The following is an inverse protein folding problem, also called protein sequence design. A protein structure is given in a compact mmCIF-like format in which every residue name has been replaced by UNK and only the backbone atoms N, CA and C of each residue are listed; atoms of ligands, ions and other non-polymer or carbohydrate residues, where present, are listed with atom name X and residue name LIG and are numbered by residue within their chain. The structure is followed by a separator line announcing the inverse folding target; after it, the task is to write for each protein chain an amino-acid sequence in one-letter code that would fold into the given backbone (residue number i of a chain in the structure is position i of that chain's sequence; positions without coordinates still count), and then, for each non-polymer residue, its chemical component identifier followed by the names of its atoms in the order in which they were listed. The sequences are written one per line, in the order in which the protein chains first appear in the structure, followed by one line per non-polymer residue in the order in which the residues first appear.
data_IF_410004541267
#
_entry.id   IF_410004541267
#
_cell.length_a   1.000
_cell.length_b   1.000
_cell.length_c   1.000
_cell.angle_alpha   90.00
_cell.angle_beta   90.00
_cell.angle_gamma   90.00
#
_symmetry.space_group_name_H-M   'P 1'
#
loop_
_entity.id
_entity.type
_entity.pdbx_description
1 polymer ?
#
# COMPACT_ATOMS: atom_id res chain seq x y z
N UNK A 1 -9.90 2.26 75.95
CA UNK A 1 -9.85 0.91 75.36
C UNK A 1 -11.24 0.90 74.60
N UNK A 2 -12.16 1.80 73.74
CA UNK A 2 -13.59 1.63 73.59
C UNK A 2 -13.63 2.18 71.58
N UNK A 3 -12.45 2.42 71.38
CA UNK A 3 -11.88 2.85 69.94
C UNK A 3 -11.93 1.85 69.27
N UNK A 4 -11.22 0.41 69.30
CA UNK A 4 -11.03 -0.48 68.53
C UNK A 4 -12.27 -1.80 68.32
N UNK A 5 -12.86 -1.63 68.62
CA UNK A 5 -14.32 -2.64 68.43
C UNK A 5 -15.25 -1.81 67.37
N UNK A 6 -15.25 -0.27 67.29
CA UNK A 6 -15.49 0.06 65.45
C UNK A 6 -15.13 0.07 64.58
N UNK A 7 -13.35 -0.12 64.26
CA UNK A 7 -12.53 -0.61 63.49
C UNK A 7 -12.83 -2.04 62.31
N UNK A 8 -13.46 -2.72 63.28
CA UNK A 8 -13.68 -4.10 62.90
C UNK A 8 -15.27 -4.08 61.96
N UNK A 9 -15.88 -3.05 62.73
CA UNK A 9 -17.55 -3.21 61.92
C UNK A 9 -17.01 -2.12 60.38
N UNK A 10 -16.01 -1.66 60.38
CA UNK A 10 -15.75 -0.56 59.44
C UNK A 10 -15.04 -1.92 58.09
N UNK A 11 -14.37 -2.59 58.40
CA UNK A 11 -13.84 -3.85 57.56
C UNK A 11 -14.55 -4.65 57.22
N UNK A 12 -15.86 -4.81 58.35
CA UNK A 12 -16.66 -6.05 57.65
C UNK A 12 -17.44 -5.25 56.41
N UNK A 13 -18.04 -3.95 56.73
CA UNK A 13 -19.14 -3.10 55.71
C UNK A 13 -18.33 -3.17 54.01
N UNK A 14 -16.53 -3.05 54.29
CA UNK A 14 -15.98 -2.73 53.42
C UNK A 14 -16.19 -4.12 52.13
N UNK A 15 -16.51 -5.06 52.97
CA UNK A 15 -16.34 -6.56 52.42
C UNK A 15 -17.87 -6.90 51.89
N UNK A 16 -18.45 -6.30 52.12
CA UNK A 16 -19.94 -6.28 51.69
C UNK A 16 -20.49 -5.34 50.45
N UNK A 17 -19.52 -4.60 50.13
CA UNK A 17 -19.80 -3.91 48.70
C UNK A 17 -19.72 -4.88 47.47
N UNK A 18 -20.36 -5.18 46.78
CA UNK A 18 -20.35 -6.16 45.93
C UNK A 18 -19.91 -5.07 45.07
N UNK A 19 -18.56 -4.89 44.34
CA UNK A 19 -17.69 -4.70 43.73
C UNK A 19 -18.31 -4.95 42.32
N UNK A 20 -19.87 -4.74 41.97
CA UNK A 20 -20.76 -4.55 40.62
C UNK A 20 -19.15 -4.00 39.18
N UNK A 21 -18.31 -4.60 39.37
CA UNK A 21 -17.39 -4.03 37.86
C UNK A 21 -17.96 -4.79 37.10
N UNK A 22 -18.98 -3.96 36.47
CA UNK A 22 -19.47 -4.63 35.28
C UNK A 22 -18.84 -4.25 33.75
N UNK A 23 -17.71 -5.03 33.85
CA UNK A 23 -16.83 -5.40 32.66
C UNK A 23 -17.76 -4.98 31.44
N UNK A 24 -18.13 -3.57 31.20
CA UNK A 24 -18.73 -3.86 29.98
C UNK A 24 -18.27 -4.72 28.70
N UNK A 25 -18.13 -5.45 28.50
CA UNK A 25 -17.44 -6.43 27.25
C UNK A 25 -17.73 -5.70 25.86
N UNK A 26 -16.24 -5.04 25.54
CA UNK A 26 -16.72 -4.38 24.71
C UNK A 26 -16.66 -5.20 23.07
N UNK A 27 -17.55 -5.34 22.80
CA UNK A 27 -18.03 -6.45 21.84
C UNK A 27 -17.47 -5.43 20.19
N UNK A 28 -15.99 -6.35 20.24
CA UNK A 28 -16.11 -5.58 18.92
C UNK A 28 -16.75 -6.11 17.58
N UNK A 29 -16.76 -4.92 17.26
CA UNK A 29 -17.78 -4.72 15.76
C UNK A 29 -17.24 -5.78 14.74
N UNK A 30 -18.04 -6.99 14.25
CA UNK A 30 -17.46 -7.58 13.05
C UNK A 30 -17.17 -6.63 12.22
N UNK A 31 -16.33 -6.67 11.54
CA UNK A 31 -15.95 -5.88 10.17
C UNK A 31 -16.95 -6.57 9.12
N UNK A 32 -17.32 -5.76 8.31
CA UNK A 32 -17.60 -6.29 6.94
C UNK A 32 -16.52 -6.59 5.92
N UNK A 33 -16.82 -7.68 5.09
CA UNK A 33 -16.08 -8.14 4.19
C UNK A 33 -15.35 -6.52 3.50
N UNK A 34 -16.08 -5.44 3.11
CA UNK A 34 -15.83 -4.66 2.60
C UNK A 34 -14.54 -4.15 3.05
N UNK A 35 -14.58 -3.69 4.77
CA UNK A 35 -13.84 -3.10 5.75
C UNK A 35 -12.42 -4.13 6.23
N UNK A 36 -13.08 -5.68 5.70
CA UNK A 36 -11.78 -6.17 6.13
C UNK A 36 -10.87 -6.36 4.57
N UNK A 37 -11.59 -6.49 3.58
CA UNK A 37 -11.08 -6.14 2.07
C UNK A 37 -10.05 -4.84 2.13
N UNK A 38 -10.77 -3.71 2.21
CA UNK A 38 -10.23 -2.51 2.40
C UNK A 38 -8.64 -2.18 3.01
N UNK A 39 -9.01 -2.57 4.47
CA UNK A 39 -8.00 -2.64 5.54
C UNK A 39 -6.97 -3.72 4.92
N UNK A 40 -6.88 -4.73 4.36
CA UNK A 40 -5.40 -5.93 3.31
C UNK A 40 -5.18 -4.89 2.57
N UNK A 41 -6.11 -4.35 1.37
CA UNK A 41 -5.48 -3.77 0.68
C UNK A 41 -4.37 -2.41 0.61
N UNK A 42 -5.10 -1.68 1.97
CA UNK A 42 -4.32 -0.30 2.51
C UNK A 42 -3.04 -0.74 2.63
N UNK A 43 -3.24 -2.42 3.78
CA UNK A 43 -1.78 -2.32 4.89
C UNK A 43 -0.46 -3.23 3.00
N UNK A 44 -0.88 -3.29 2.17
CA UNK A 44 -0.07 -4.29 1.28
C UNK A 44 0.38 -2.76 0.32
N UNK A 45 -0.64 -1.49 0.24
CA UNK A 45 -0.01 -0.66 -0.47
C UNK A 45 0.30 0.56 -0.02
N UNK A 46 -0.18 0.88 1.34
CA UNK A 46 0.99 2.24 2.39
C UNK A 46 2.64 1.92 2.23
N UNK A 47 3.02 0.97 2.93
CA UNK A 47 4.24 0.65 3.08
C UNK A 47 5.18 0.73 1.91
N UNK A 48 4.44 0.37 0.19
CA UNK A 48 4.95 0.18 -1.52
C UNK A 48 5.06 1.93 -1.46
N UNK A 49 3.59 2.83 -1.35
CA UNK A 49 3.32 3.49 -1.88
C UNK A 49 4.03 5.12 -1.10
N UNK A 50 3.49 5.20 0.06
CA UNK A 50 4.77 5.90 0.71
C UNK A 50 6.18 6.05 0.73
N UNK A 51 7.15 4.78 0.76
CA UNK A 51 8.30 5.06 0.74
C UNK A 51 8.48 5.42 -1.12
N UNK A 52 8.00 4.68 -1.97
CA UNK A 52 8.46 5.14 -3.47
C UNK A 52 8.06 6.62 -3.77
N UNK A 53 6.79 7.35 -2.77
CA UNK A 53 6.22 8.60 -3.16
C UNK A 53 7.70 9.64 -2.64
N UNK A 54 8.55 9.36 -1.96
CA UNK A 54 9.64 9.60 -1.42
C UNK A 54 11.22 9.52 -2.37
N UNK A 55 10.89 8.55 -2.70
CA UNK A 55 12.01 7.79 -3.68
C UNK A 55 13.12 7.26 -2.93
N UNK A 56 12.63 6.55 -1.46
CA UNK A 56 12.50 5.18 -0.74
C UNK A 56 12.51 3.79 -1.26
N UNK A 57 11.90 3.45 -2.27
CA UNK A 57 11.26 2.40 -1.84
C UNK A 57 12.12 0.87 -2.28
N UNK A 58 13.35 1.50 -2.66
CA UNK A 58 14.11 0.55 -3.32
C UNK A 58 15.79 0.91 -1.84
N UNK A 59 15.60 1.77 -1.13
CA UNK A 59 16.20 1.99 0.04
C UNK A 59 16.13 0.86 1.06
N UNK A 60 14.36 1.18 1.41
CA UNK A 60 13.60 0.62 2.30
C UNK A 60 13.25 -0.83 2.60
N UNK A 61 12.90 -1.54 0.64
CA UNK A 61 12.52 -2.82 0.82
C UNK A 61 13.36 -3.53 0.37
N UNK A 62 13.87 -4.31 1.51
CA UNK A 62 14.94 -5.47 1.15
C UNK A 62 14.60 -6.63 0.42
N UNK A 63 15.33 -6.87 -1.01
CA UNK A 63 14.67 -8.11 -1.59
C UNK A 63 15.82 -9.18 -1.30
N UNK A 64 15.24 -10.26 -0.63
CA UNK A 64 15.10 -11.35 -0.16
C UNK A 64 14.95 -12.38 -1.62
N UNK A 65 16.77 -12.79 -2.26
CA UNK A 65 16.82 -13.86 -3.35
C UNK A 65 16.82 -14.95 -3.00
N UNK A 66 15.88 -16.12 -3.62
CA UNK A 66 16.32 -17.89 -3.39
C UNK A 66 17.66 -18.20 -3.90
N UNK A 67 18.17 -18.79 -2.59
CA UNK A 67 18.85 -19.60 -3.18
C UNK A 67 19.50 -19.96 -4.91
N UNK A 68 18.38 -20.96 -5.50
CA UNK A 68 18.24 -20.81 -6.72
C UNK A 68 18.25 -19.51 -7.40
N UNK A 69 18.57 -18.28 -7.43
CA UNK A 69 18.08 -17.24 -8.31
C UNK A 69 18.70 -17.40 -9.36
N UNK A 70 18.30 -17.02 -10.73
CA UNK A 70 19.13 -17.06 -12.01
C UNK A 70 19.76 -16.24 -12.59
N UNK A 71 20.47 -15.08 -11.33
CA UNK A 71 21.55 -14.45 -11.60
C UNK A 71 20.40 -12.79 -12.48
N UNK A 72 19.24 -12.45 -12.86
CA UNK A 72 18.82 -11.45 -13.24
C UNK A 72 19.16 -10.41 -12.45
N UNK A 73 19.18 -9.26 -12.91
CA UNK A 73 19.09 -7.93 -12.00
C UNK A 73 17.69 -8.16 -10.80
N UNK A 74 18.24 -8.36 -9.65
CA UNK A 74 17.04 -8.19 -8.56
C UNK A 74 15.92 -6.82 -8.71
N UNK A 75 16.67 -5.75 -9.11
CA UNK A 75 15.60 -4.03 -9.58
C UNK A 75 14.35 -4.95 -10.49
N UNK A 76 14.72 -5.51 -10.91
CA UNK A 76 12.83 -6.23 -11.91
C UNK A 76 11.84 -6.02 -10.52
N UNK A 77 12.28 -6.98 -9.47
CA UNK A 77 11.33 -7.00 -8.17
C UNK A 77 10.58 -5.57 -8.17
N UNK A 78 11.92 -4.67 -7.94
CA UNK A 78 10.34 -2.82 -7.42
C UNK A 78 9.72 -2.85 -8.64
N UNK A 79 9.50 -3.54 -9.96
CA UNK A 79 8.86 -2.89 -11.26
C UNK A 79 7.87 -4.15 -10.95
N UNK A 80 8.01 -5.42 -10.64
CA UNK A 80 6.65 -6.50 -10.62
C UNK A 80 6.12 -5.90 -9.13
N UNK A 81 6.65 -5.80 -8.23
CA UNK A 81 5.80 -5.06 -6.88
C UNK A 81 4.86 -3.86 -7.11
N UNK A 82 5.73 -3.14 -7.73
CA UNK A 82 5.05 -1.35 -7.68
C UNK A 82 3.38 -1.48 -9.31
N UNK A 83 4.20 -2.09 -10.52
CA UNK A 83 3.23 -2.58 -11.57
C UNK A 83 1.87 -3.51 -11.13
N UNK A 84 2.33 -4.06 -10.92
CA UNK A 84 1.03 -5.40 -9.96
C UNK A 84 -0.21 -4.62 -8.80
N UNK A 85 0.82 -3.94 -8.55
CA UNK A 85 0.15 -3.29 -6.85
C UNK A 85 -0.78 -2.32 -7.72
N UNK A 86 -0.25 -1.59 -8.87
CA UNK A 86 -1.06 -0.12 -9.11
C UNK A 86 -2.12 -1.06 -10.08
N UNK A 87 -2.02 -2.47 -10.90
CA UNK A 87 -2.68 -2.80 -11.51
C UNK A 87 -3.70 -3.03 -10.50
N UNK A 88 -3.83 -3.34 -9.24
CA UNK A 88 -4.80 -3.98 -8.83
C UNK A 88 -5.60 -2.93 -7.79
N UNK A 89 -4.82 -2.12 -7.24
CA UNK A 89 -5.46 -0.73 -6.82
C UNK A 89 -6.14 0.49 -7.94
N UNK A 90 -5.92 0.01 -9.21
CA UNK A 90 -6.55 1.50 -10.08
C UNK A 90 -8.27 1.71 -9.59
N UNK A 91 -8.95 0.47 -9.60
CA UNK A 91 -10.17 0.55 -10.06
C UNK A 91 -10.62 1.45 -8.70
N UNK A 92 -10.31 1.01 -7.34
CA UNK A 92 -10.48 0.97 -6.23
C UNK A 92 -10.07 2.83 -6.07
N UNK A 93 -8.71 3.75 -6.30
CA UNK A 93 -8.50 4.43 -5.83
C UNK A 93 -9.25 5.67 -7.35
N UNK A 94 -9.76 4.84 -8.06
CA UNK A 94 -10.78 5.71 -8.39
C UNK A 94 -12.12 6.02 -8.42
N UNK A 95 -12.76 5.50 -6.78
CA UNK A 95 -14.15 5.64 -6.70
C UNK A 95 -13.79 7.14 -5.94
N UNK A 96 -14.86 7.90 -6.42
CA UNK A 96 -14.73 9.44 -5.79
C UNK A 96 -14.56 9.33 -4.14
N UNK A 97 -14.40 10.43 -4.16
CA UNK A 97 -13.83 10.87 -2.72
C UNK A 97 -15.06 10.92 -1.57
N UNK A 98 -14.27 10.60 -0.80
CA UNK A 98 -15.76 10.53 0.72
C UNK A 98 -15.41 10.79 1.75
N UNK A 99 -15.95 11.12 2.87
CA UNK A 99 -15.41 11.43 4.45
C UNK A 99 -15.19 10.01 5.16
N UNK A 100 -15.29 9.10 4.22
CA UNK A 100 -15.45 8.16 5.31
C UNK A 100 -13.91 7.45 5.99
N UNK A 101 -13.99 6.28 6.53
CA UNK A 101 -12.35 6.00 6.79
C UNK A 101 -11.85 5.44 5.63
N UNK A 102 -12.36 4.89 4.90
CA UNK A 102 -12.07 3.94 3.67
C UNK A 102 -11.72 5.26 2.23
N UNK A 103 -12.16 6.18 2.15
CA UNK A 103 -12.38 7.31 1.69
C UNK A 103 -11.20 8.28 1.85
N UNK A 104 -10.73 7.91 2.98
CA UNK A 104 -9.61 8.91 3.52
C UNK A 104 -8.06 8.13 3.08
N UNK A 105 -8.16 7.42 3.67
CA UNK A 105 -7.28 6.30 3.15
C UNK A 105 -6.91 5.98 1.71
N UNK A 106 -8.55 6.19 1.03
CA UNK A 106 -7.86 6.05 -0.53
C UNK A 106 -7.75 7.24 -1.11
N UNK A 107 -7.63 8.22 -1.16
CA UNK A 107 -7.35 9.75 -1.16
C UNK A 107 -5.82 9.62 -0.89
N UNK A 108 -4.99 9.52 0.15
CA UNK A 108 -3.93 8.98 0.58
C UNK A 108 -2.99 8.51 0.28
N UNK A 109 -3.72 7.17 -0.50
CA UNK A 109 -2.96 6.48 -0.92
C UNK A 109 -2.86 6.78 -2.58
N UNK A 110 -3.97 7.37 -3.16
CA UNK A 110 -3.75 8.22 -5.11
C UNK A 110 -2.70 9.27 -4.70
N UNK A 111 -2.96 9.86 -3.50
CA UNK A 111 -1.95 10.62 -3.78
C UNK A 111 0.03 10.76 -3.82
N UNK A 112 -0.46 9.23 -3.21
CA UNK A 112 1.39 8.79 -3.13
C UNK A 112 1.51 7.95 -4.12
N UNK A 113 0.40 7.59 -4.53
CA UNK A 113 0.68 6.80 -5.78
C UNK A 113 1.26 7.77 -7.14
N UNK A 114 0.41 9.01 -7.47
CA UNK A 114 0.62 10.07 -8.37
C UNK A 114 2.53 10.93 -8.28
N UNK A 115 2.55 10.33 -6.95
CA UNK A 115 4.17 10.69 -6.78
C UNK A 115 4.81 9.71 -6.82
N UNK A 116 4.49 8.15 -6.70
CA UNK A 116 5.32 7.46 -7.19
C UNK A 116 4.95 6.75 -8.39
N UNK A 117 4.57 7.61 -9.80
CA UNK A 117 4.61 6.88 -10.74
C UNK A 117 5.80 8.21 -11.25
N UNK A 118 5.59 9.38 -10.87
CA UNK A 118 6.88 10.29 -11.65
C UNK A 118 7.98 9.76 -10.93
N UNK A 119 8.38 9.52 -9.78
CA UNK A 119 9.63 8.79 -9.34
C UNK A 119 10.05 7.43 -9.81
N UNK A 120 9.32 6.57 -10.57
CA UNK A 120 9.36 5.58 -11.45
C UNK A 120 9.97 5.55 -12.58
N UNK A 121 9.83 6.87 -13.10
CA UNK A 121 10.02 7.32 -14.54
C UNK A 121 11.12 8.45 -14.37
N UNK A 122 11.44 8.72 -13.66
CA UNK A 122 12.37 10.01 -13.40
C UNK A 122 13.77 9.38 -13.26
N UNK A 123 14.43 9.30 -14.23
CA UNK A 123 15.95 9.04 -14.30
C UNK A 123 16.92 9.49 -13.16
N UNK A 124 16.64 10.72 -12.42
CA UNK A 124 17.36 10.91 -11.26
C UNK A 124 16.75 10.71 -9.94
N UNK A 125 15.53 9.80 -10.09
CA UNK A 125 15.35 9.39 -9.10
C UNK A 125 16.09 8.20 -8.32
N UNK A 126 15.77 7.68 -7.15
CA UNK A 126 16.66 6.47 -6.66
C UNK A 126 15.47 5.06 -6.71
N UNK A 127 14.56 5.68 -7.31
CA UNK A 127 13.25 4.31 -7.48
C UNK A 127 12.74 4.66 -8.61
N UNK A 128 13.75 4.83 -9.73
CA UNK A 128 13.63 4.77 -11.09
C UNK A 128 13.69 3.45 -11.52
N UNK A 129 12.86 2.85 -11.85
CA UNK A 129 12.69 1.53 -12.10
C UNK A 129 13.44 0.80 -13.58
N UNK A 130 13.88 -0.62 -13.45
CA UNK A 130 14.49 -1.33 -14.16
C UNK A 130 13.38 -1.27 -15.54
N UNK A 131 13.41 -0.50 -16.23
CA UNK A 131 12.42 -0.88 -17.31
C UNK A 131 13.25 -1.23 -18.42
N UNK A 132 14.39 -1.48 -18.86
CA UNK A 132 15.08 -2.67 -19.56
C UNK A 132 15.83 -3.16 -19.16
N UNK A 133 16.47 -4.27 -20.08
CA UNK A 133 18.14 -5.30 -19.72
C UNK A 133 17.48 -6.72 -19.48
N UNK A 134 16.10 -6.81 -19.21
CA UNK A 134 15.65 -8.21 -18.76
C UNK A 134 14.22 -8.35 -19.35
N UNK A 135 13.57 -9.31 -20.03
CA UNK A 135 12.41 -9.74 -19.83
C UNK A 135 11.37 -9.68 -19.01
N UNK A 136 11.51 -9.84 -18.20
CA UNK A 136 10.48 -9.30 -17.08
C UNK A 136 10.15 -7.85 -17.12
N UNK A 137 10.57 -7.04 -16.94
CA UNK A 137 9.94 -5.35 -17.54
C UNK A 137 9.01 -5.40 -18.21
N UNK A 138 8.81 -6.11 -19.52
CA UNK A 138 7.91 -5.92 -20.26
C UNK A 138 6.64 -6.37 -19.66
N UNK A 139 6.28 -7.37 -19.14
CA UNK A 139 5.46 -8.11 -18.30
C UNK A 139 4.96 -7.00 -16.95
N UNK A 140 5.45 -6.45 -16.85
CA UNK A 140 5.69 -5.66 -15.71
C UNK A 140 4.99 -4.03 -15.83
N UNK A 141 5.73 -3.85 -17.02
CA UNK A 141 4.81 -2.58 -17.72
C UNK A 141 3.55 -2.44 -18.30
N UNK A 142 2.97 -3.99 -18.59
CA UNK A 142 1.59 -4.01 -19.09
C UNK A 142 1.15 -3.54 -17.87
N UNK A 143 1.08 -4.53 -16.71
CA UNK A 143 0.33 -3.89 -15.69
C UNK A 143 0.17 -2.26 -15.41
N UNK A 144 0.98 -1.92 -15.37
CA UNK A 144 1.80 -0.21 -15.04
C UNK A 144 0.61 0.81 -16.24
N UNK A 145 0.66 -0.08 -17.53
CA UNK A 145 0.13 0.71 -18.45
C UNK A 145 -1.81 0.27 -18.16
N UNK A 146 -2.12 -0.88 -18.11
CA UNK A 146 -3.08 -1.29 -17.43
C UNK A 146 -3.71 -0.65 -16.31
N UNK A 147 -3.03 -0.28 -15.20
CA UNK A 147 -3.50 0.89 -14.37
C UNK A 147 -4.11 1.88 -14.76
N UNK A 148 -3.33 2.38 -15.75
CA UNK A 148 -3.94 3.83 -16.45
C UNK A 148 -4.90 3.82 -16.88
N UNK A 149 -5.15 2.76 -18.01
CA UNK A 149 -6.99 2.10 -18.98
C UNK A 149 -7.53 2.19 -17.10
N UNK A 150 -7.36 1.34 -16.41
CA UNK A 150 -8.43 1.08 -15.75
C UNK A 150 -8.44 2.60 -14.49
N UNK A 151 -7.65 3.00 -14.45
CA UNK A 151 -7.68 4.65 -13.71
C UNK A 151 -7.57 5.63 -14.20
N UNK A 152 -7.93 5.99 -15.51
CA UNK A 152 -7.28 6.74 -16.58
C UNK A 152 -7.29 8.40 -15.79
N UNK A 153 -8.58 8.58 -15.67
CA UNK A 153 -8.97 10.11 -14.82
C UNK A 153 -8.07 10.34 -13.60
N UNK A 154 -8.10 9.23 -12.86
CA UNK A 154 -7.49 9.84 -11.13
C UNK A 154 -6.30 9.40 -11.31
N UNK A 155 -5.57 8.68 -12.37
CA UNK A 155 -3.89 8.24 -12.36
C UNK A 155 -3.07 9.07 -13.35
N UNK A 156 -3.45 9.14 -14.64
CA UNK A 156 -3.11 9.48 -15.76
C UNK A 156 -3.25 11.04 -15.79
N UNK A 157 -4.60 10.87 -15.93
CA UNK A 157 -4.69 12.29 -16.33
C UNK A 157 -4.31 13.49 -15.53
N UNK A 158 -4.02 13.06 -13.94
CA UNK A 158 -3.52 14.51 -13.06
C UNK A 158 -1.73 14.37 -13.01
N UNK A 159 -1.14 13.50 -13.93
CA UNK A 159 0.13 13.64 -14.19
C UNK A 159 0.50 14.76 -14.63
N UNK A 160 1.75 15.23 -14.30
CA UNK A 160 2.45 16.32 -15.38
C UNK A 160 2.75 15.61 -16.47
N UNK A 161 3.29 16.64 -17.61
CA UNK A 161 3.53 16.23 -18.67
C UNK A 161 4.81 15.89 -18.97
N UNK A 162 5.45 16.29 -18.42
CA UNK A 162 7.16 15.62 -18.39
C UNK A 162 6.91 14.02 -18.00
N UNK A 163 6.31 13.66 -16.58
CA UNK A 163 6.00 12.27 -16.94
C UNK A 163 5.60 11.59 -17.52
N UNK A 164 4.20 12.02 -17.61
CA UNK A 164 3.86 11.36 -19.26
C UNK A 164 4.67 11.16 -20.15
N UNK A 165 5.30 12.04 -20.78
CA UNK A 165 6.22 12.08 -22.11
C UNK A 165 7.35 10.70 -21.48
N UNK A 166 7.86 10.75 -20.27
CA UNK A 166 8.87 9.76 -19.93
C UNK A 166 7.86 8.38 -20.14
N UNK A 167 6.88 8.21 -19.26
CA UNK A 167 5.99 6.99 -19.61
C UNK A 167 5.81 6.77 -20.99
N UNK A 168 5.44 7.56 -21.73
CA UNK A 168 5.45 6.94 -23.28
C UNK A 168 6.76 6.71 -23.74
N UNK A 169 7.97 7.20 -23.46
CA UNK A 169 9.59 7.07 -23.78
C UNK A 169 9.45 5.75 -23.31
N UNK A 170 9.19 4.99 -22.22
CA UNK A 170 9.61 3.92 -22.11
C UNK A 170 8.89 2.79 -22.33
N UNK A 171 7.46 2.68 -22.70
CA UNK A 171 6.47 2.04 -23.52
C UNK A 171 6.99 1.71 -24.78
N UNK A 172 7.17 2.81 -25.44
CA UNK A 172 8.07 2.76 -27.07
C UNK A 172 8.98 1.94 -27.21
N UNK A 173 10.02 1.86 -26.08
CA UNK A 173 11.11 1.30 -26.33
C UNK A 173 11.01 -0.31 -25.50
N UNK A 174 9.66 -0.36 -24.75
CA UNK A 174 9.40 -1.83 -24.92
C UNK A 174 8.80 -2.90 -25.67
N UNK A 175 8.27 -1.89 -26.84
CA UNK A 175 7.63 -1.93 -28.09
C UNK A 175 8.62 -2.96 -28.79
N UNK A 176 9.99 -2.52 -29.05
CA UNK A 176 11.64 -3.56 -29.39
C UNK A 176 11.82 -4.64 -28.58
N UNK A 177 11.02 -5.00 -27.50
CA UNK A 177 11.23 -6.31 -27.35
C UNK A 177 10.51 -7.62 -27.38
N UNK A 178 11.34 -8.42 -28.03
CA UNK A 178 10.32 -9.82 -28.21
C UNK A 178 9.94 -10.19 -26.84
N UNK A 179 8.33 -10.81 -26.46
CA UNK A 179 7.80 -11.24 -26.34
C UNK A 179 7.82 -12.43 -25.49
N UNK A 180 7.95 -13.43 -24.44
CA UNK A 180 8.64 -14.39 -24.14
C UNK A 180 7.24 -15.24 -24.62
N UNK A 181 7.74 -16.35 -25.50
CA UNK A 181 6.49 -17.55 -26.14
C UNK A 181 5.62 -17.58 -24.29
N UNK A 182 6.16 -17.68 -23.65
CA UNK A 182 5.39 -18.53 -22.22
C UNK A 182 5.70 -17.49 -21.20
N UNK A 183 4.97 -17.24 -20.33
CA UNK A 183 5.02 -15.97 -18.93
C UNK A 183 5.13 -16.96 -17.82
#
# INVERSE_FOLDING_TARGET
MKTWKYLWLLLIVALLVPLNVSAKKKTEKVKSDRELWAGILYQMAAPVLSNMSEGKLQENMLVELSPTWDGRDKRVTYMECFGRLMAGLAPWLSLPDDDTAEGIQRKQLREWALKSYAQSVDPESKDYLLWRKEGQPLVDAAYIAESFLRGYDALWVPLDDLTKQRYIAEFQQLRRVDPPYTN
#
